data_IF_083155693056
#
_entry.id   IF_083155693056
#
_cell.length_a   1.000
_cell.length_b   1.000
_cell.length_c   1.000
_cell.angle_alpha   90.00
_cell.angle_beta   90.00
_cell.angle_gamma   90.00
#
_symmetry.space_group_name_H-M   'P 1'
#
loop_
_entity.id
_entity.type
_entity.pdbx_description
1 polymer ?
#
# COMPACT_ATOMS: atom_id res chain seq x y z
N UNK A 1 -11.25 16.47 -4.16
CA UNK A 1 -10.16 15.94 -3.61
C UNK A 1 -9.78 15.43 -2.74
N UNK A 2 -9.61 16.41 -1.30
CA UNK A 2 -9.54 16.06 -0.19
C UNK A 2 -10.60 15.21 0.25
N UNK A 3 -11.75 15.61 0.19
CA UNK A 3 -12.85 14.83 0.81
C UNK A 3 -13.25 13.60 -0.25
N UNK A 4 -12.93 13.51 -0.91
CA UNK A 4 -13.18 12.11 -2.03
C UNK A 4 -12.04 10.82 -1.65
N UNK A 5 -11.14 11.33 -0.98
CA UNK A 5 -9.99 10.79 -0.08
C UNK A 5 -10.27 10.20 1.04
N UNK A 6 -10.97 11.03 1.66
CA UNK A 6 -11.76 10.50 3.06
C UNK A 6 -12.64 9.81 3.02
N UNK A 7 -13.80 9.94 1.84
CA UNK A 7 -14.43 9.03 1.81
C UNK A 7 -13.89 7.47 1.20
N UNK A 8 -13.34 7.50 0.59
CA UNK A 8 -12.36 6.53 0.19
C UNK A 8 -12.09 5.64 1.40
N UNK A 9 -10.90 6.42 2.37
CA UNK A 9 -9.98 6.00 3.45
C UNK A 9 -10.89 5.91 4.38
N UNK A 10 -12.29 6.42 4.46
CA UNK A 10 -13.75 6.02 5.49
C UNK A 10 -14.26 4.94 4.57
N UNK A 11 -13.97 4.27 4.00
CA UNK A 11 -15.20 3.16 2.96
C UNK A 11 -16.27 3.76 2.49
N UNK A 12 -16.20 4.93 2.49
CA UNK A 12 -17.86 5.73 1.59
C UNK A 12 -17.80 4.88 0.31
N UNK A 13 -16.72 5.77 -0.12
CA UNK A 13 -16.18 4.99 -1.84
C UNK A 13 -14.84 4.09 -2.17
N UNK A 14 -14.96 3.61 -2.78
CA UNK A 14 -13.40 2.59 -3.11
C UNK A 14 -13.01 3.09 -4.54
N UNK A 15 -11.66 2.59 -4.16
CA UNK A 15 -10.77 2.68 -5.44
C UNK A 15 -10.28 1.14 -6.33
N UNK A 16 -10.27 1.23 -7.15
CA UNK A 16 -9.60 -0.35 -7.84
C UNK A 16 -9.05 -0.88 -6.56
N UNK A 17 -9.87 -2.11 -7.01
CA UNK A 17 -9.49 -3.07 -5.77
C UNK A 17 -9.32 -2.94 -4.25
N UNK A 18 -10.04 -1.75 -4.01
CA UNK A 18 -10.49 -1.52 -2.72
C UNK A 18 -11.19 -2.45 -1.75
N UNK A 19 -12.28 -2.65 -2.52
CA UNK A 19 -13.44 -3.38 -1.21
C UNK A 19 -12.76 -4.29 -0.44
N UNK A 20 -11.59 -5.29 -0.40
CA UNK A 20 -11.13 -6.16 0.40
C UNK A 20 -10.40 -5.06 1.68
N UNK A 21 -9.32 -4.55 1.37
CA UNK A 21 -8.26 -3.48 1.96
C UNK A 21 -9.29 -2.51 2.36
N UNK A 22 -10.34 -2.08 2.30
CA UNK A 22 -11.43 -1.03 2.88
C UNK A 22 -11.97 -1.76 4.21
N UNK A 23 -12.39 -2.97 3.34
CA UNK A 23 -13.28 -3.91 4.61
C UNK A 23 -12.56 -4.06 5.74
N UNK A 24 -11.27 -4.78 5.81
CA UNK A 24 -10.40 -5.04 6.94
C UNK A 24 -9.79 -4.24 7.25
N UNK A 25 -9.71 -2.77 6.70
CA UNK A 25 -9.44 -1.15 7.79
C UNK A 25 -10.41 -0.94 8.01
N UNK A 26 -11.39 -1.16 7.86
CA UNK A 26 -12.68 -0.50 8.42
C UNK A 26 -12.74 -1.60 9.71
N UNK A 27 -12.93 -2.36 9.49
CA UNK A 27 -12.96 -4.24 10.88
C UNK A 27 -11.81 -3.79 12.06
N UNK A 28 -10.20 -3.45 11.55
CA UNK A 28 -9.52 -2.64 12.38
C UNK A 28 -9.78 -1.69 13.13
N UNK A 29 -10.08 -0.37 12.59
CA UNK A 29 -10.53 0.52 13.34
C UNK A 29 -11.94 0.87 14.29
N UNK A 30 -12.57 -0.54 13.99
CA UNK A 30 -13.95 -0.72 15.01
C UNK A 30 -13.31 -0.99 16.11
N UNK A 31 -12.43 -2.51 16.10
CA UNK A 31 -11.80 -3.35 16.93
C UNK A 31 -10.59 -2.62 17.44
N UNK A 32 -10.43 -1.63 17.62
CA UNK A 32 -9.18 -0.48 18.16
C UNK A 32 -10.48 0.15 18.99
N UNK A 33 -10.93 1.10 18.57
CA UNK A 33 -11.65 2.06 18.71
C UNK A 33 -12.17 1.42 20.76
N UNK A 34 -12.47 0.01 20.55
CA UNK A 34 -13.06 -0.47 22.06
C UNK A 34 -12.27 -0.64 23.12
N UNK A 35 -10.59 -0.62 22.79
CA UNK A 35 -9.32 -0.77 23.30
C UNK A 35 -9.15 0.39 23.73
N UNK A 36 -9.49 1.44 24.49
CA UNK A 36 -8.52 3.03 24.93
C UNK A 36 -7.34 2.46 25.90
N UNK A 37 -6.61 3.01 25.46
CA UNK A 37 -5.11 3.25 26.43
C UNK A 37 -3.91 3.37 25.55
N UNK A 38 -3.11 4.43 25.56
CA UNK A 38 -1.69 4.32 25.33
C UNK A 38 -0.86 2.80 25.20
N UNK A 39 -0.69 2.38 24.04
CA UNK A 39 0.36 1.38 23.83
C UNK A 39 1.14 1.40 22.85
N UNK A 40 2.45 0.81 23.27
CA UNK A 40 3.30 0.79 22.36
C UNK A 40 2.92 0.38 20.95
N UNK A 41 3.62 1.55 19.90
CA UNK A 41 3.73 0.69 18.50
C UNK A 41 3.61 -0.64 18.59
N UNK A 42 4.64 -1.25 18.97
CA UNK A 42 4.74 -3.18 18.96
C UNK A 42 3.31 -3.64 19.35
N UNK A 43 3.08 -3.18 20.15
CA UNK A 43 1.82 -4.06 21.04
C UNK A 43 0.22 -3.70 20.09
N UNK A 44 0.45 -2.25 19.37
CA UNK A 44 -1.05 -2.64 18.87
C UNK A 44 -0.87 -3.23 17.48
N UNK A 45 0.38 -3.50 16.86
CA UNK A 45 0.43 -4.11 15.53
C UNK A 45 0.58 -5.30 15.57
N UNK A 46 0.66 -5.97 16.96
CA UNK A 46 0.27 -7.29 17.30
C UNK A 46 -1.22 -7.86 17.85
N UNK A 47 -1.87 -6.71 17.93
CA UNK A 47 -3.31 -6.60 18.37
C UNK A 47 -4.16 -6.60 17.23
N UNK A 48 -3.26 -5.92 16.25
CA UNK A 48 -4.30 -5.73 14.82
C UNK A 48 -4.00 -7.25 13.51
N UNK A 49 -2.98 -7.65 13.94
CA UNK A 49 -2.79 -9.53 13.92
C UNK A 49 -3.20 -10.31 14.00
N UNK A 50 -4.24 -10.23 15.28
CA UNK A 50 -4.68 -11.13 16.20
C UNK A 50 -6.29 -10.52 15.42
N UNK A 51 -6.61 -9.38 15.16
CA UNK A 51 -7.45 -9.00 14.65
C UNK A 51 -7.94 -8.95 13.04
N UNK A 52 -6.79 -9.03 12.27
CA UNK A 52 -6.74 -9.85 11.10
C UNK A 52 -6.89 -11.33 10.98
N UNK A 53 -6.27 -12.23 11.81
CA UNK A 53 -6.67 -13.74 11.98
C UNK A 53 -7.85 -14.09 12.17
N UNK A 54 -8.75 -13.21 13.04
CA UNK A 54 -10.27 -13.92 12.94
C UNK A 54 -10.90 -13.01 11.73
N UNK A 55 -10.49 -11.80 11.19
CA UNK A 55 -10.85 -11.62 9.59
C UNK A 55 -11.16 -12.60 8.68
N UNK A 56 -9.46 -12.92 8.97
CA UNK A 56 -9.46 -13.95 7.19
C UNK A 56 -10.34 -14.94 7.70
N UNK A 57 -10.37 -15.91 9.11
CA UNK A 57 -11.41 -17.12 9.29
C UNK A 57 -12.72 -17.00 9.15
N UNK A 58 -13.18 -15.53 9.24
CA UNK A 58 -14.69 -15.51 8.66
C UNK A 58 -14.78 -15.33 7.72
N UNK A 59 -14.10 -14.77 6.70
CA UNK A 59 -14.17 -14.37 5.13
C UNK A 59 -13.45 -15.42 4.30
N UNK A 60 -12.88 -16.01 4.95
CA UNK A 60 -12.15 -17.07 3.98
C UNK A 60 -11.08 -16.26 2.99
N UNK A 61 -10.61 -15.60 3.80
CA UNK A 61 -9.18 -14.68 3.22
C UNK A 61 -8.05 -15.63 3.45
N UNK A 62 -7.41 -16.59 4.32
CA UNK A 62 -6.45 -17.54 4.26
C UNK A 62 -6.10 -18.25 3.18
N UNK A 63 -4.89 -17.75 2.44
CA UNK A 63 -4.85 -18.26 1.03
C UNK A 63 -3.72 -20.20 1.21
N UNK A 64 -4.52 -20.78 1.50
CA UNK A 64 -3.69 -22.13 1.85
C UNK A 64 -3.01 -22.63 0.28
N UNK A 65 -2.65 -22.77 -0.60
CA UNK A 65 -2.39 -22.98 -1.83
C UNK A 65 -1.86 -22.37 -2.61
N UNK A 66 -0.92 -21.29 -2.11
CA UNK A 66 -0.86 -19.94 -3.21
C UNK A 66 0.98 -20.48 -3.46
N UNK A 67 1.01 -20.97 -5.32
CA UNK A 67 2.56 -20.95 -5.88
C UNK A 67 3.35 -19.87 -5.97
N UNK A 68 3.94 -20.36 -4.84
CA UNK A 68 5.70 -19.49 -4.71
C UNK A 68 6.50 -20.00 -5.33
N UNK A 69 6.54 -20.78 -6.28
CA UNK A 69 7.58 -21.32 -6.90
C UNK A 69 8.31 -20.24 -7.74
N UNK A 70 7.57 -19.30 -8.48
CA UNK A 70 8.21 -18.86 -9.42
C UNK A 70 8.86 -17.49 -8.90
N UNK A 71 9.81 -17.73 -8.14
CA UNK A 71 10.42 -16.07 -7.37
C UNK A 71 11.12 -15.75 -8.09
N UNK A 72 11.06 -14.25 -8.21
CA UNK A 72 11.51 -12.81 -8.45
C UNK A 72 12.99 -12.39 -7.68
N UNK A 73 12.15 -11.64 -6.52
CA UNK A 73 13.54 -11.09 -6.03
C UNK A 73 12.50 -11.22 -4.29
N UNK A 74 13.80 -10.97 -3.50
CA UNK A 74 13.61 -10.55 -1.90
C UNK A 74 14.40 -9.20 -1.55
N UNK A 75 13.29 -8.22 -1.08
CA UNK A 75 14.11 -6.94 -0.56
C UNK A 75 13.79 -7.42 0.93
N UNK A 76 14.11 -6.19 1.43
CA UNK A 76 14.00 -6.27 3.22
C UNK A 76 12.26 -6.69 3.62
N UNK A 77 11.47 -5.75 2.91
CA UNK A 77 10.12 -5.27 2.63
C UNK A 77 9.21 -6.33 2.04
N UNK A 78 9.57 -7.36 1.07
CA UNK A 78 8.74 -7.99 0.55
C UNK A 78 9.54 -9.15 -0.23
N UNK A 79 8.61 -10.26 -0.24
CA UNK A 79 8.75 -11.30 -1.79
C UNK A 79 8.01 -11.28 -3.09
N UNK A 80 8.77 -11.27 -3.93
CA UNK A 80 7.94 -11.04 -5.08
C UNK A 80 8.18 -12.34 -6.24
N UNK A 81 6.87 -12.66 -6.48
CA UNK A 81 6.71 -14.17 -7.13
C UNK A 81 6.16 -13.69 -8.63
N UNK A 82 6.72 -14.45 -9.49
CA UNK A 82 5.67 -13.94 -11.04
C UNK A 82 5.06 -15.01 -10.93
N UNK A 83 2.90 -14.53 -11.21
CA UNK A 83 2.63 -15.37 -11.01
C UNK A 83 2.36 -15.51 -12.53
N UNK A 84 2.43 -15.13 -13.63
CA UNK A 84 2.13 -15.21 -15.08
C UNK A 84 2.84 -13.93 -15.89
N UNK A 85 2.91 -13.82 -17.17
CA UNK A 85 3.69 -12.40 -17.51
C UNK A 85 3.10 -11.22 -17.61
N UNK A 86 1.75 -11.07 -17.08
CA UNK A 86 1.47 -9.97 -16.64
C UNK A 86 1.15 -9.45 -15.16
N UNK A 87 1.21 -10.22 -14.23
CA UNK A 87 1.09 -9.82 -12.96
C UNK A 87 2.13 -10.29 -11.88
N UNK A 88 2.30 -10.18 -10.78
CA UNK A 88 3.42 -10.64 -9.74
C UNK A 88 2.61 -10.35 -8.01
N UNK A 89 3.03 -11.59 -7.39
CA UNK A 89 2.37 -11.30 -6.17
C UNK A 89 3.48 -10.83 -5.12
N UNK A 90 3.00 -10.32 -4.12
CA UNK A 90 3.91 -9.64 -3.08
C UNK A 90 3.52 -9.94 -2.07
N UNK A 91 4.41 -11.08 -0.96
CA UNK A 91 4.46 -10.99 0.48
C UNK A 91 4.87 -9.73 0.86
N UNK A 92 3.64 -9.33 2.28
CA UNK A 92 4.11 -8.36 3.11
C UNK A 92 3.92 -8.49 4.32
N UNK A 93 4.90 -7.89 5.32
CA UNK A 93 4.45 -8.43 7.12
C UNK A 93 4.56 -7.34 7.21
N UNK A 94 3.98 -6.08 6.76
CA UNK A 94 4.35 -4.78 6.84
C UNK A 94 5.09 -4.12 7.85
N UNK A 95 6.35 -4.80 7.63
CA UNK A 95 7.39 -4.32 8.81
C UNK A 95 8.05 -2.74 9.16
N UNK A 96 7.66 -1.81 7.68
CA UNK A 96 8.10 -1.10 8.06
C UNK A 96 7.32 0.07 8.31
N UNK A 97 5.88 -0.46 8.30
CA UNK A 97 4.74 0.42 8.68
C UNK A 97 4.29 0.53 10.46
N UNK A 98 3.77 1.50 10.72
CA UNK A 98 3.34 1.54 12.22
C UNK A 98 2.26 0.96 12.91
N UNK A 99 2.09 0.65 11.73
CA UNK A 99 0.49 -0.14 12.30
C UNK A 99 -0.04 -0.81 10.82
N UNK A 100 -0.26 -1.92 10.89
CA UNK A 100 -1.69 -2.87 9.74
C UNK A 100 -2.48 -1.19 8.67
N UNK A 101 -3.15 -1.09 9.66
CA UNK A 101 -4.17 -0.11 9.09
C UNK A 101 -3.25 1.01 8.38
N UNK A 102 -1.97 1.55 8.54
CA UNK A 102 -0.84 2.29 7.80
C UNK A 102 -0.63 1.63 6.49
N UNK A 103 -0.35 0.52 6.70
CA UNK A 103 -0.27 -0.80 5.38
C UNK A 103 -1.51 -0.59 4.32
N UNK A 104 -2.80 -0.88 5.15
CA UNK A 104 -3.91 -0.48 4.25
C UNK A 104 -3.86 0.68 3.74
N UNK A 105 -3.86 1.85 4.29
CA UNK A 105 -3.96 3.18 4.15
C UNK A 105 -2.71 3.26 2.76
N UNK A 106 -2.22 2.90 2.75
CA UNK A 106 -1.08 3.32 1.93
C UNK A 106 -1.45 2.17 0.66
N UNK A 107 -1.97 1.02 0.72
CA UNK A 107 -2.64 0.39 -0.41
C UNK A 107 -3.58 1.44 -1.26
N UNK A 108 -4.55 1.54 -0.40
CA UNK A 108 -5.61 2.07 -0.99
C UNK A 108 -5.42 3.61 -1.22
N UNK A 109 -4.31 4.68 -1.25
CA UNK A 109 -3.37 5.62 -1.44
C UNK A 109 -3.22 5.72 -3.01
N UNK A 110 -1.81 4.22 -3.26
CA UNK A 110 -1.32 4.04 -4.05
C UNK A 110 -2.29 3.62 -5.14
N UNK A 111 -3.30 2.82 -4.81
CA UNK A 111 -4.62 2.61 -5.78
C UNK A 111 -5.11 4.00 -6.26
N UNK A 112 -5.34 4.47 -5.65
CA UNK A 112 -5.83 5.80 -6.18
C UNK A 112 -5.30 6.92 -7.07
N UNK A 113 -3.77 7.11 -6.69
CA UNK A 113 -3.09 7.81 -7.09
C UNK A 113 -2.59 7.19 -8.44
N UNK A 114 -2.10 6.01 -8.69
CA UNK A 114 -1.62 5.32 -9.38
C UNK A 114 -2.02 3.92 -9.71
N UNK A 115 -3.33 3.88 -10.50
CA UNK A 115 -4.36 2.97 -10.66
C UNK A 115 -4.02 2.11 -11.96
N UNK A 116 -2.78 2.39 -12.71
CA UNK A 116 -2.07 1.50 -13.74
C UNK A 116 -1.68 0.60 -12.79
N UNK A 117 -1.16 0.44 -11.73
CA UNK A 117 -0.51 -0.45 -10.97
C UNK A 117 -0.84 -0.39 -9.56
N UNK A 118 -2.31 -0.75 -9.38
CA UNK A 118 -3.14 -0.81 -8.39
C UNK A 118 -3.11 -2.63 -7.79
N UNK A 119 -3.09 -2.68 -6.48
CA UNK A 119 -2.55 -3.53 -5.53
C UNK A 119 -4.31 -4.20 -5.39
N UNK A 120 -3.95 -5.61 -5.82
CA UNK A 120 -5.44 -6.57 -5.18
C UNK A 120 -4.59 -6.99 -4.07
N UNK A 121 -5.54 -7.11 -2.69
CA UNK A 121 -5.11 -7.69 -1.80
C UNK A 121 -5.72 -9.30 -1.78
N UNK A 122 -5.40 -10.20 -2.17
CA UNK A 122 -5.81 -11.27 -2.03
C UNK A 122 -6.40 -12.55 -1.44
N UNK A 123 -5.25 -11.85 -0.03
CA UNK A 123 -5.66 -12.55 1.54
C UNK A 123 -4.67 -12.28 1.83
N UNK A 124 -4.28 -13.84 3.13
CA UNK A 124 -3.14 -13.65 4.12
C UNK A 124 -2.60 -15.08 3.85
N UNK A 125 -1.53 -15.32 4.35
CA UNK A 125 -0.39 -16.24 4.66
C UNK A 125 -0.11 -16.49 5.54
N UNK A 126 0.44 -17.31 7.01
CA UNK A 126 1.33 -17.24 7.70
C UNK A 126 2.19 -18.33 7.96
N UNK A 127 3.74 -17.79 7.85
CA UNK A 127 4.31 -18.47 7.81
C UNK A 127 5.53 -18.32 9.09
N UNK A 128 5.77 -19.22 9.73
CA UNK A 128 6.55 -19.37 10.66
C UNK A 128 6.28 -18.52 11.99
N UNK A 129 4.97 -18.36 11.80
CA UNK A 129 4.34 -17.53 12.90
C UNK A 129 4.11 -15.68 12.56
N UNK A 130 4.99 -15.19 11.24
CA UNK A 130 4.50 -13.93 10.65
C UNK A 130 3.20 -14.11 9.74
N UNK A 131 2.62 -12.80 9.95
CA UNK A 131 1.79 -12.64 8.80
C UNK A 131 2.01 -11.62 8.04
N UNK A 132 1.87 -12.47 6.50
CA UNK A 132 1.78 -11.72 5.03
C UNK A 132 0.68 -11.52 4.71
N UNK A 133 0.65 -10.12 4.18
CA UNK A 133 -0.63 -9.85 3.52
C UNK A 133 -0.18 -10.14 1.91
N UNK A 134 -1.03 -10.96 1.37
CA UNK A 134 -0.42 -11.68 -0.34
C UNK A 134 -1.51 -10.45 -1.27
N UNK A 135 -0.70 -9.71 -1.82
CA UNK A 135 -1.29 -8.65 -2.79
C UNK A 135 -1.04 -8.91 -4.31
N UNK A 136 -1.58 -8.81 -5.07
CA UNK A 136 -1.09 -9.20 -6.77
C UNK A 136 -1.12 -7.91 -7.09
N UNK A 137 0.05 -7.34 -8.36
CA UNK A 137 -0.06 -5.89 -8.72
C UNK A 137 0.40 -6.38 -10.48
N UNK A 138 -0.01 -5.87 -11.55
CA UNK A 138 0.81 -5.70 -12.71
C UNK A 138 2.04 -5.68 -13.18
N UNK A 139 2.66 -6.73 -13.43
CA UNK A 139 3.92 -6.60 -13.59
C UNK A 139 4.29 -5.46 -14.76
N UNK A 140 5.16 -4.54 -14.70
CA UNK A 140 5.24 -3.98 -15.41
C UNK A 140 6.83 -4.70 -16.25
N UNK A 141 7.24 -4.27 -17.20
CA UNK A 141 8.76 -4.57 -17.80
C UNK A 141 9.05 -2.94 -18.34
N UNK A 142 10.11 -2.71 -17.62
CA UNK A 142 10.41 -1.07 -18.35
C UNK A 142 11.36 -2.02 -19.70
N UNK A 143 11.37 -0.43 -20.61
CA UNK A 143 11.54 -0.68 -22.00
C UNK A 143 12.66 0.30 -22.24
N UNK A 144 13.30 1.32 -20.99
CA UNK A 144 13.75 2.14 -20.87
C UNK A 144 14.49 2.43 -19.54
N UNK A 145 15.80 3.17 -18.98
CA UNK A 145 15.78 3.82 -18.20
C UNK A 145 15.12 5.45 -17.38
N UNK A 146 14.55 5.46 -16.09
CA UNK A 146 14.02 5.95 -15.59
C UNK A 146 14.29 7.26 -15.52
N UNK A 147 14.21 8.80 -16.59
CA UNK A 147 14.64 9.51 -16.08
C UNK A 147 13.78 10.85 -14.78
N UNK A 148 14.87 10.96 -14.25
CA UNK A 148 13.66 11.84 -12.34
C UNK A 148 13.16 13.20 -12.49
N UNK A 149 13.83 13.61 -13.97
CA UNK A 149 13.33 15.06 -14.03
C UNK A 149 11.55 14.72 -14.67
N UNK A 150 11.35 13.66 -15.34
CA UNK A 150 10.18 13.13 -15.66
C UNK A 150 9.13 12.89 -14.56
N UNK A 151 9.75 12.11 -13.66
CA UNK A 151 8.92 12.15 -12.34
C UNK A 151 8.99 12.86 -11.52
N UNK A 152 9.75 13.92 -11.66
CA UNK A 152 9.25 15.53 -11.06
C UNK A 152 8.75 16.86 -11.41
N UNK A 153 8.57 16.33 -13.17
CA UNK A 153 7.75 16.85 -14.01
C UNK A 153 6.07 16.33 -13.45
N UNK A 154 5.91 14.99 -13.84
CA UNK A 154 4.53 14.37 -13.57
C UNK A 154 3.99 14.80 -12.14
N UNK A 155 4.60 14.52 -11.17
CA UNK A 155 4.42 14.74 -10.03
C UNK A 155 4.25 16.26 -9.24
N UNK A 156 4.90 17.24 -9.96
CA UNK A 156 4.51 18.64 -9.69
C UNK A 156 3.47 19.16 -10.58
N UNK A 157 2.83 18.49 -11.66
CA UNK A 157 1.80 18.56 -11.94
C UNK A 157 0.45 18.45 -11.41
N UNK A 158 0.76 17.12 -10.89
CA UNK A 158 0.23 16.65 -9.46
C UNK A 158 -0.09 17.18 -8.30
N UNK A 159 0.39 18.58 -8.19
CA UNK A 159 0.34 18.67 -6.95
C UNK A 159 1.45 18.64 -5.79
N UNK A 160 2.26 17.74 -5.85
CA UNK A 160 3.39 17.37 -5.18
C UNK A 160 4.50 17.88 -5.43
N UNK A 161 4.99 18.80 -4.01
CA UNK A 161 6.58 19.17 -4.46
C UNK A 161 7.40 18.50 -3.90
N UNK A 162 8.50 18.58 -4.39
CA UNK A 162 10.23 17.56 -4.03
C UNK A 162 10.36 18.56 -2.73
N UNK A 163 10.52 17.65 -1.81
CA UNK A 163 11.14 18.18 -0.72
C UNK A 163 12.76 17.76 -0.45
N UNK A 164 13.24 16.71 -0.13
CA UNK A 164 14.74 16.32 -0.05
C UNK A 164 14.68 14.76 -1.05
N UNK A 165 15.72 14.80 -1.58
CA UNK A 165 15.77 13.32 -2.34
C UNK A 165 14.84 13.43 -3.32
N UNK A 166 14.38 11.85 -3.14
CA UNK A 166 13.01 11.57 -4.23
C UNK A 166 11.53 11.90 -3.72
N UNK A 167 11.67 12.55 -2.02
CA UNK A 167 10.75 12.57 -1.30
C UNK A 167 9.70 13.56 -2.05
N UNK A 168 8.10 13.69 -1.53
CA UNK A 168 7.85 14.32 -2.12
C UNK A 168 6.17 15.01 -1.11
N UNK A 169 6.26 16.48 -0.94
CA UNK A 169 4.93 16.30 -0.34
C UNK A 169 3.63 17.28 -1.39
N UNK A 170 2.18 17.11 -0.86
CA UNK A 170 1.10 17.62 -1.52
C UNK A 170 0.34 18.49 -0.06
N UNK A 171 0.93 19.66 -0.20
CA UNK A 171 0.25 20.29 1.38
C UNK A 171 -0.94 20.63 1.18
N UNK A 172 -1.37 20.78 -0.16
CA UNK A 172 -3.01 21.25 -0.28
C UNK A 172 -3.79 19.47 0.69
N UNK A 173 -3.41 18.39 0.25
CA UNK A 173 -3.47 17.24 0.76
C UNK A 173 -3.39 16.42 1.99
N UNK A 174 -1.99 17.43 2.41
CA UNK A 174 -1.09 16.89 3.56
C UNK A 174 -0.82 15.45 3.67
N UNK A 175 -0.60 15.18 2.61
CA UNK A 175 0.16 13.83 2.04
C UNK A 175 1.69 13.43 1.62
N UNK A 176 2.45 12.93 1.92
CA UNK A 176 3.84 12.98 1.77
C UNK A 176 3.53 11.61 1.02
N UNK A 177 4.89 11.10 -0.15
CA UNK A 177 5.49 10.37 -0.87
C UNK A 177 6.62 10.26 -0.86
N UNK A 178 7.21 9.10 -0.32
CA UNK A 178 8.32 8.34 -0.43
C UNK A 178 8.77 7.29 -1.53
N UNK A 179 9.72 6.94 -1.26
CA UNK A 179 10.53 5.95 -1.69
C UNK A 179 11.01 6.04 -3.34
N UNK A 180 10.52 7.07 -3.82
CA UNK A 180 10.59 7.01 -5.82
C UNK A 180 12.07 7.28 -5.94
N UNK A 181 12.83 6.33 -5.68
CA UNK A 181 13.92 5.87 -6.45
C UNK A 181 14.01 5.36 -8.19
N UNK A 182 14.72 5.12 -8.79
CA UNK A 182 15.11 4.71 -10.03
C UNK A 182 14.38 3.15 -9.88
N UNK A 183 14.47 2.21 -9.19
CA UNK A 183 14.25 0.93 -9.47
C UNK A 183 12.41 0.99 -9.40
N UNK A 184 11.82 2.01 -8.73
CA UNK A 184 10.12 2.12 -7.88
C UNK A 184 9.24 2.59 -8.59
N UNK A 185 9.92 3.53 -9.62
CA UNK A 185 9.84 4.46 -11.03
C UNK A 185 9.76 3.61 -11.97
N UNK A 186 9.08 2.59 -13.22
CA UNK A 186 9.58 1.97 -14.02
C UNK A 186 9.17 2.57 -15.04
N UNK A 187 9.92 2.80 -16.54
CA UNK A 187 9.44 3.50 -17.91
C UNK A 187 9.35 2.39 -18.59
N UNK A 188 7.96 2.32 -19.36
CA UNK A 188 7.71 1.28 -20.25
C UNK A 188 6.74 2.16 -21.61
N UNK A 189 7.38 2.35 -22.62
CA UNK A 189 7.01 2.91 -23.66
C UNK A 189 6.80 4.39 -23.19
N UNK A 190 7.52 5.23 -22.74
CA UNK A 190 7.48 6.63 -22.63
C UNK A 190 6.03 6.81 -21.73
N UNK A 191 5.79 5.97 -20.80
CA UNK A 191 4.81 6.03 -19.68
C UNK A 191 5.57 5.81 -18.48
N UNK A 192 5.07 6.25 -17.04
CA UNK A 192 5.65 6.26 -15.45
C UNK A 192 4.80 5.33 -15.06
N UNK A 193 5.51 3.75 -14.50
CA UNK A 193 4.72 3.00 -13.52
C UNK A 193 5.30 2.97 -12.54
N UNK A 194 4.43 3.58 -11.42
CA UNK A 194 5.15 3.75 -9.49
C UNK A 194 4.53 2.36 -9.02
N UNK A 195 5.71 1.76 -8.80
CA UNK A 195 5.85 0.43 -7.68
C UNK A 195 6.14 1.02 -6.11
N UNK A 196 5.43 0.11 -5.52
CA UNK A 196 6.45 -0.02 -4.16
C UNK A 196 6.72 1.26 -3.81
N UNK A 197 5.55 2.61 -3.65
CA UNK A 197 5.49 3.55 -3.01
C UNK A 197 5.07 4.03 -1.89
N UNK A 198 5.55 4.56 -1.04
CA UNK A 198 5.35 4.79 0.43
C UNK A 198 4.28 6.04 0.52
N UNK A 199 3.46 5.99 1.05
CA UNK A 199 2.36 7.28 1.52
C UNK A 199 2.38 7.32 2.66
N UNK A 200 2.38 9.00 3.36
CA UNK A 200 2.28 9.19 4.71
C UNK A 200 1.00 10.22 5.24
N UNK A 201 -0.03 10.00 5.93
CA UNK A 201 -1.23 11.25 5.87
C UNK A 201 -0.14 12.10 7.26
N UNK A 202 -0.21 13.20 7.06
CA UNK A 202 -0.26 14.19 7.64
C UNK A 202 -1.45 14.50 8.97
N UNK A 203 -1.09 15.05 9.81
CA UNK A 203 -1.95 15.98 10.32
C UNK A 203 -3.13 16.66 9.54
N UNK A 204 -2.47 17.32 8.85
CA UNK A 204 -3.65 18.42 8.03
C UNK A 204 -4.49 17.75 6.80
N UNK A 205 -4.19 16.49 6.81
CA UNK A 205 -4.66 15.20 5.78
C UNK A 205 -6.43 15.57 7.41
N UNK A 206 -6.07 15.88 8.08
CA UNK A 206 -7.24 14.92 9.27
C UNK A 206 -8.23 15.93 9.67
N UNK A 207 -7.46 17.57 9.49
CA UNK A 207 -8.19 18.76 10.07
C UNK A 207 -8.79 19.02 8.58
N UNK A 208 -10.32 19.58 9.16
CA UNK A 208 -11.05 20.16 8.40
C UNK A 208 -10.34 21.91 7.70
N UNK A 209 -10.67 22.28 6.88
CA UNK A 209 -10.36 23.61 6.42
C UNK A 209 -11.18 24.33 7.09
#
# INVERSE_FOLDING_TARGET
>A
MKDELLDIISGKSQVRYGAIIQAIAGYLRESTSTSKRSKDQKHLKKQEETHIEKFCAQHGLWMENVDFSCYVSEGAEQRVYLKDKRHVFKLNDAIYYNSWIDYFKNLILHNYFFADTAYELLGFVKERGILYAVVQQPFVKATAPTELENVRRFLTENGFTNTRNNDYFNAELGIILEDLHDENVLTQNGMLYFIDTVFYLTGHFWSSN
#
